data_IF_981030422064
#
_entry.id   IF_981030422064
#
_cell.length_a   1.000
_cell.length_b   1.000
_cell.length_c   1.000
_cell.angle_alpha   90.00
_cell.angle_beta   90.00
_cell.angle_gamma   90.00
#
_symmetry.space_group_name_H-M   'P 1'
#
loop_
_entity.id
_entity.type
_entity.pdbx_description
1 polymer ?
#
# COMPACT_ATOMS: atom_id res chain seq x y z
N UNK A 1 13.88 18.73 38.50
CA UNK A 1 13.63 17.65 37.47
C UNK A 1 14.91 16.87 37.10
N UNK A 2 14.58 15.59 37.00
CA UNK A 2 15.85 14.61 36.77
C UNK A 2 16.26 15.21 34.94
N UNK A 3 17.61 14.53 34.32
CA UNK A 3 17.86 14.72 33.16
C UNK A 3 16.60 14.30 32.11
N UNK A 4 16.71 13.00 32.21
CA UNK A 4 15.16 12.54 31.95
C UNK A 4 13.87 13.34 31.74
N UNK A 5 13.55 13.69 32.75
CA UNK A 5 12.41 14.36 33.00
C UNK A 5 12.55 15.86 32.16
N UNK A 6 13.71 16.20 32.27
CA UNK A 6 13.70 17.40 31.68
C UNK A 6 13.97 17.17 29.58
N UNK A 7 14.76 16.17 29.64
CA UNK A 7 14.09 15.49 27.86
C UNK A 7 13.23 15.08 27.70
N UNK A 8 12.01 14.70 28.53
CA UNK A 8 10.85 14.70 28.50
C UNK A 8 9.82 15.85 28.01
N UNK A 9 10.14 16.90 28.98
CA UNK A 9 9.57 18.01 29.16
C UNK A 9 10.19 18.97 27.46
N UNK A 10 11.01 18.95 27.13
CA UNK A 10 11.43 19.87 25.77
C UNK A 10 11.37 18.94 24.79
N UNK A 11 11.20 17.95 24.81
CA UNK A 11 10.29 17.13 23.85
C UNK A 11 8.71 17.54 23.75
N UNK A 12 8.39 17.77 24.42
CA UNK A 12 6.69 18.12 25.05
C UNK A 12 6.03 19.59 24.80
N UNK A 13 7.62 20.26 25.08
CA UNK A 13 7.29 21.63 24.77
C UNK A 13 7.82 22.16 23.20
N UNK A 14 8.34 21.29 22.66
CA UNK A 14 8.17 21.50 21.30
C UNK A 14 7.23 21.75 20.70
N UNK A 15 6.58 23.13 20.31
CA UNK A 15 5.11 23.48 19.44
C UNK A 15 5.02 22.85 18.51
N UNK A 16 4.12 22.50 17.86
CA UNK A 16 4.02 21.46 16.99
C UNK A 16 4.06 22.67 15.56
N UNK A 17 4.63 23.38 15.56
CA UNK A 17 4.88 24.96 14.66
C UNK A 17 4.86 25.28 13.82
N UNK A 18 5.29 23.98 12.54
CA UNK A 18 5.50 24.25 11.41
C UNK A 18 4.71 22.98 10.47
N UNK A 19 3.88 22.05 11.25
CA UNK A 19 3.45 21.31 10.49
C UNK A 19 1.49 21.11 10.78
N UNK A 20 1.12 22.12 11.31
CA UNK A 20 -0.36 22.22 11.46
C UNK A 20 -0.97 23.33 11.18
N UNK A 21 -0.02 24.13 10.84
CA UNK A 21 -1.02 25.79 10.37
C UNK A 21 -1.81 25.68 8.79
N UNK A 22 -3.44 25.75 9.44
CA UNK A 22 -4.29 25.42 8.71
C UNK A 22 -4.75 25.34 7.19
N UNK A 23 -4.04 24.53 6.66
CA UNK A 23 -4.38 24.35 5.38
C UNK A 23 -4.05 23.11 5.20
N UNK A 24 -4.08 21.81 5.61
CA UNK A 24 -4.29 20.89 5.46
C UNK A 24 -4.29 19.81 6.83
N UNK A 25 -5.95 19.75 7.41
CA UNK A 25 -5.71 18.44 8.64
C UNK A 25 -5.61 17.36 8.56
N UNK A 26 -3.80 17.54 8.05
CA UNK A 26 -3.01 16.02 7.61
C UNK A 26 -2.34 15.92 8.97
N UNK A 27 -2.46 14.73 9.68
CA UNK A 27 -1.62 13.81 10.26
C UNK A 27 -0.86 13.89 10.01
N UNK A 28 0.49 14.21 9.92
CA UNK A 28 1.96 14.14 8.75
C UNK A 28 2.52 13.26 9.23
N UNK A 29 3.46 12.81 8.55
CA UNK A 29 4.58 12.23 9.20
C UNK A 29 5.07 12.38 10.55
N UNK A 30 5.55 13.82 10.16
CA UNK A 30 6.38 14.83 11.60
C UNK A 30 5.07 14.57 12.99
N UNK A 31 3.93 14.44 12.72
CA UNK A 31 2.93 13.75 13.95
C UNK A 31 3.77 12.52 14.85
N UNK A 32 4.10 11.68 13.62
CA UNK A 32 4.37 10.16 14.02
C UNK A 32 6.22 10.05 14.62
N UNK A 33 6.72 11.13 14.26
CA UNK A 33 8.16 11.24 14.55
C UNK A 33 7.90 11.87 15.75
N UNK A 34 7.35 12.65 16.09
CA UNK A 34 6.79 13.58 17.60
C UNK A 34 6.48 12.47 18.18
N UNK A 35 5.76 11.59 18.24
CA UNK A 35 4.98 10.91 19.13
C UNK A 35 5.80 9.40 19.82
N UNK A 36 6.46 9.59 18.68
CA UNK A 36 7.77 8.33 18.85
C UNK A 36 8.98 8.53 19.67
N UNK A 37 9.06 9.86 19.80
CA UNK A 37 10.01 10.76 21.10
C UNK A 37 9.22 10.85 22.33
N UNK A 38 8.01 11.22 21.78
CA UNK A 38 7.49 11.36 23.24
C UNK A 38 7.75 9.69 24.16
N UNK A 39 7.24 8.84 23.30
CA UNK A 39 7.21 7.14 24.16
C UNK A 39 8.30 7.06 24.78
N UNK A 40 9.26 7.45 23.64
CA UNK A 40 10.66 7.22 24.09
C UNK A 40 11.41 7.77 24.93
N UNK A 41 11.00 9.07 25.47
CA UNK A 41 11.56 9.78 26.50
C UNK A 41 10.58 9.41 28.16
N UNK A 42 9.26 9.05 27.59
CA UNK A 42 8.14 7.97 28.91
C UNK A 42 9.06 7.30 29.37
N UNK A 43 9.61 6.29 28.43
CA UNK A 43 10.10 4.79 28.41
C UNK A 43 11.61 5.34 29.80
N UNK A 44 12.20 6.39 28.48
CA UNK A 44 13.74 6.61 29.81
C UNK A 44 13.18 7.39 30.97
N UNK A 45 11.97 8.22 30.89
CA UNK A 45 12.29 8.83 32.40
C UNK A 45 11.36 7.80 33.20
N UNK A 46 10.34 6.35 32.96
CA UNK A 46 9.75 5.41 33.80
C UNK A 46 11.43 4.72 34.04
N UNK A 47 12.33 4.44 33.59
CA UNK A 47 13.33 3.38 33.97
C UNK A 47 14.08 4.46 35.24
N UNK A 48 14.23 5.68 34.79
CA UNK A 48 14.33 6.41 35.49
C UNK A 48 14.32 6.74 37.07
N UNK A 49 13.01 6.74 36.92
CA UNK A 49 12.22 6.98 38.04
C UNK A 49 12.04 5.66 39.06
N UNK A 50 12.21 4.52 38.21
CA UNK A 50 12.41 3.20 39.03
C UNK A 50 13.82 3.25 39.55
N UNK A 51 14.47 3.34 39.51
CA UNK A 51 16.07 3.70 39.96
C UNK A 51 16.01 4.71 41.04
N UNK A 52 15.19 5.87 41.12
CA UNK A 52 15.22 6.25 42.33
C UNK A 52 14.73 5.74 43.92
N UNK A 53 15.13 6.76 45.00
CA UNK A 53 14.45 6.24 45.91
C UNK A 53 13.20 7.21 46.35
N UNK A 54 12.55 6.30 46.93
CA UNK A 54 10.77 6.62 47.40
C UNK A 54 10.82 8.01 47.26
N UNK A 55 11.49 8.95 48.40
CA UNK A 55 11.35 10.16 48.62
C UNK A 55 11.43 11.45 47.14
N UNK A 56 12.57 11.05 46.58
CA UNK A 56 13.16 11.14 45.53
C UNK A 56 12.15 11.26 44.23
N UNK A 57 11.48 10.20 43.82
CA UNK A 57 10.79 9.36 43.06
C UNK A 57 9.85 10.32 43.27
N UNK A 58 9.03 10.46 44.35
CA UNK A 58 7.58 11.11 44.72
C UNK A 58 8.11 12.49 44.60
N UNK A 59 9.39 13.24 45.02
CA UNK A 59 9.42 14.95 44.59
C UNK A 59 9.74 14.76 43.01
N UNK A 60 10.23 13.83 42.65
CA UNK A 60 10.39 14.16 41.14
C UNK A 60 9.42 14.34 40.35
N UNK A 61 8.01 13.43 40.64
CA UNK A 61 6.64 13.17 40.21
C UNK A 61 5.61 14.54 40.38
N UNK A 62 5.58 15.09 41.37
CA UNK A 62 5.41 15.93 41.84
C UNK A 62 5.82 17.60 41.26
N UNK A 63 6.81 17.76 40.85
CA UNK A 63 7.48 18.21 39.77
C UNK A 63 7.26 18.26 38.33
N UNK A 64 6.82 17.01 37.56
CA UNK A 64 6.39 17.23 36.52
C UNK A 64 4.98 17.19 36.61
N UNK A 65 4.15 16.48 37.58
CA UNK A 65 3.02 16.85 37.75
C UNK A 65 2.24 18.41 37.90
N UNK A 66 2.79 19.27 38.63
CA UNK A 66 3.00 20.56 38.46
C UNK A 66 3.52 21.56 37.37
N UNK A 67 4.41 20.78 36.47
CA UNK A 67 4.63 21.06 35.27
C UNK A 67 3.14 20.98 34.70
N UNK A 68 3.24 19.77 34.42
CA UNK A 68 1.77 19.64 33.49
C UNK A 68 0.10 20.70 33.58
N UNK A 69 0.19 20.64 35.32
CA UNK A 69 -0.92 21.31 35.17
C UNK A 69 -0.76 23.06 35.07
N UNK A 70 0.38 23.43 35.23
CA UNK A 70 0.69 24.60 34.65
C UNK A 70 1.28 24.99 33.17
N UNK A 71 1.13 24.08 32.53
CA UNK A 71 0.89 24.12 30.86
C UNK A 71 -0.35 23.67 30.28
N UNK A 72 -0.94 23.05 30.95
CA UNK A 72 -2.79 23.08 31.12
C UNK A 72 -3.59 24.82 31.32
N UNK A 73 -3.11 25.23 32.15
CA UNK A 73 -3.50 26.59 32.82
C UNK A 73 -3.18 27.77 31.88
N UNK A 74 -1.94 27.51 31.06
CA UNK A 74 -1.79 28.20 29.80
C UNK A 74 -2.03 28.00 28.60
N UNK A 75 -3.07 27.14 28.44
CA UNK A 75 -3.43 26.44 27.03
C UNK A 75 -2.35 25.62 26.14
N UNK A 76 -1.32 25.62 26.76
CA UNK A 76 -0.40 24.82 26.26
C UNK A 76 0.03 23.53 25.86
N UNK A 77 -0.60 22.77 27.00
CA UNK A 77 -0.42 21.38 26.62
C UNK A 77 -0.98 20.54 25.28
N UNK A 78 -0.87 20.49 24.61
CA UNK A 78 -0.17 19.31 23.25
C UNK A 78 -0.32 18.14 24.63
N UNK A 79 0.49 18.21 26.00
CA UNK A 79 0.63 17.14 26.24
C UNK A 79 -0.76 16.39 27.16
N UNK A 80 -1.70 17.60 27.51
CA UNK A 80 -2.40 17.16 27.66
C UNK A 80 -3.55 16.38 26.77
N UNK A 81 -3.76 17.06 25.96
CA UNK A 81 -4.68 16.90 24.51
C UNK A 81 -3.86 14.74 23.95
N UNK A 82 -2.98 15.22 23.96
CA UNK A 82 -2.05 13.95 23.91
C UNK A 82 -2.19 12.84 24.99
N UNK A 83 -2.08 12.90 26.08
CA UNK A 83 -2.15 12.13 27.55
C UNK A 83 -3.09 11.70 28.00
N UNK A 84 -4.53 12.56 27.81
CA UNK A 84 -6.01 12.59 28.17
C UNK A 84 -6.73 11.69 27.40
N UNK A 85 -6.49 11.95 25.70
CA UNK A 85 -6.79 10.46 25.21
C UNK A 85 -8.02 11.16 24.76
N UNK A 86 -8.48 12.75 25.30
CA UNK A 86 -9.92 13.29 24.51
C UNK A 86 -9.91 13.54 23.27
N UNK A 87 -10.03 12.16 22.56
CA UNK A 87 -10.32 12.09 21.26
C UNK A 87 -12.00 11.98 20.51
N UNK A 88 -12.49 11.66 21.56
CA UNK A 88 -13.74 12.04 21.84
C UNK A 88 -14.75 13.15 21.77
N UNK A 89 -14.02 14.15 21.58
CA UNK A 89 -14.38 15.29 20.33
C UNK A 89 -14.54 15.91 19.25
N UNK A 90 -13.97 14.35 18.66
CA UNK A 90 -13.88 13.94 17.00
C UNK A 90 -15.06 13.22 16.76
N UNK A 91 -15.67 13.83 15.55
CA UNK A 91 -16.82 13.20 15.45
C UNK A 91 -16.54 12.37 14.69
N UNK A 92 -17.48 10.82 15.15
CA UNK A 92 -17.56 9.74 14.36
C UNK A 92 -18.03 10.26 12.83
N UNK A 93 -16.79 9.69 12.29
CA UNK A 93 -16.28 9.60 10.27
C UNK A 93 -15.97 11.06 9.77
N UNK A 94 -14.94 11.40 11.16
CA UNK A 94 -13.39 12.67 10.68
C UNK A 94 -12.59 12.24 10.29
N UNK A 95 -11.85 10.80 10.92
CA UNK A 95 -10.66 10.20 10.74
C UNK A 95 -10.56 9.69 8.98
N UNK A 96 -9.51 10.11 8.75
CA UNK A 96 -8.76 9.47 7.76
C UNK A 96 -8.31 7.63 8.15
N UNK A 97 -8.84 6.74 7.77
CA UNK A 97 -8.65 5.54 8.63
C UNK A 97 -7.20 5.30 8.36
N UNK A 98 -6.56 5.57 7.91
CA UNK A 98 -5.09 5.29 8.18
C UNK A 98 -4.21 5.77 9.10
N UNK A 99 -5.00 6.78 9.93
CA UNK A 99 -4.94 7.37 11.15
C UNK A 99 -5.35 6.47 12.68
N UNK A 100 -6.16 5.47 12.44
CA UNK A 100 -6.69 4.69 13.37
C UNK A 100 -5.86 3.58 13.84
N UNK A 101 -4.72 2.80 12.24
CA UNK A 101 -4.16 2.05 13.02
C UNK A 101 -2.72 2.59 13.57
N UNK A 102 -2.01 3.82 13.18
CA UNK A 102 -1.27 4.51 14.26
C UNK A 102 -1.63 4.91 15.34
N UNK A 103 -2.83 6.08 15.41
CA UNK A 103 -3.64 5.77 16.69
C UNK A 103 -3.80 4.88 17.74
N UNK A 104 -3.99 3.85 17.19
CA UNK A 104 -4.22 2.61 18.41
C UNK A 104 -2.89 2.03 18.31
N UNK A 105 -1.26 2.05 18.01
CA UNK A 105 -0.37 1.74 18.27
C UNK A 105 0.09 2.92 18.70
N UNK A 106 0.12 4.03 18.75
CA UNK A 106 0.46 5.21 19.47
C UNK A 106 -0.22 5.28 21.07
N UNK A 107 -0.92 4.39 21.38
CA UNK A 107 -2.15 4.51 22.76
C UNK A 107 -2.13 3.11 23.03
N UNK A 108 -1.47 2.44 22.59
CA UNK A 108 -0.97 0.89 23.34
C UNK A 108 0.22 1.26 23.29
N UNK A 109 1.47 2.22 23.06
CA UNK A 109 2.57 2.18 23.44
C UNK A 109 2.38 3.04 24.46
N UNK A 110 1.65 3.95 24.72
CA UNK A 110 1.44 5.41 25.11
C UNK A 110 1.20 4.13 26.72
N UNK A 111 -0.44 3.54 26.68
CA UNK A 111 -0.73 2.52 27.77
C UNK A 111 0.25 2.03 27.95
N UNK A 112 1.58 1.44 27.59
CA UNK A 112 2.68 0.31 28.32
C UNK A 112 3.55 1.40 29.11
N UNK A 113 4.00 2.45 28.64
CA UNK A 113 4.63 3.27 29.13
C UNK A 113 3.97 4.41 30.19
N UNK A 114 2.88 4.32 30.45
CA UNK A 114 1.91 4.25 31.52
C UNK A 114 1.44 3.94 32.95
N UNK A 115 1.88 2.02 32.59
CA UNK A 115 1.67 1.05 33.43
C UNK A 115 2.78 1.38 34.27
N UNK A 116 4.07 1.90 34.02
CA UNK A 116 5.19 1.72 34.52
C UNK A 116 4.93 2.75 35.74
N UNK A 117 4.24 3.66 35.37
CA UNK A 117 3.88 5.12 36.07
C UNK A 117 2.95 4.36 37.64
N UNK A 118 3.36 5.27 38.81
CA UNK A 118 2.46 4.24 40.23
C UNK A 118 1.01 4.63 39.75
N UNK A 119 0.14 3.88 39.97
CA UNK A 119 -1.77 3.74 39.68
C UNK A 119 -2.20 5.16 39.37
N UNK A 120 -2.15 5.78 40.85
CA UNK A 120 -2.15 7.10 41.24
C UNK A 120 -1.89 8.53 40.15
N UNK A 121 -0.91 8.28 39.48
CA UNK A 121 -0.75 8.98 38.37
C UNK A 121 -0.46 8.19 36.81
N UNK A 122 -1.43 7.31 36.68
CA UNK A 122 -1.63 6.83 35.46
C UNK A 122 -3.05 7.99 34.88
N UNK A 123 -2.57 8.96 33.64
CA UNK A 123 -3.78 9.35 33.03
C UNK A 123 -5.02 8.59 32.43
N UNK A 124 -5.91 8.61 32.49
CA UNK A 124 -6.91 8.02 32.17
C UNK A 124 -6.97 8.22 30.46
N UNK A 125 -6.73 7.02 29.95
CA UNK A 125 -6.71 6.23 28.33
C UNK A 125 -8.42 5.98 27.93
N UNK A 126 -8.90 7.53 26.82
CA UNK A 126 -10.35 6.75 26.73
C UNK A 126 -10.26 5.62 25.48
N UNK A 127 -10.59 4.67 25.41
CA UNK A 127 -10.59 3.62 24.63
C UNK A 127 -11.05 4.16 22.75
N UNK A 128 -10.12 3.90 22.16
CA UNK A 128 -10.71 4.37 20.84
C UNK A 128 -11.48 3.40 20.23
N UNK A 129 -12.66 4.14 19.11
CA UNK A 129 -13.94 3.31 18.90
C UNK A 129 -13.35 2.74 18.18
N UNK A 130 -14.03 1.00 18.62
CA UNK A 130 -13.82 0.25 16.94
C UNK A 130 -14.04 0.50 15.95
N UNK A 131 -12.76 -0.13 15.29
CA UNK A 131 -12.41 0.27 13.44
C UNK A 131 -13.25 -0.64 12.51
N UNK A 132 -14.37 -0.64 11.84
CA UNK A 132 -15.10 -1.58 11.43
C UNK A 132 -14.59 -1.52 10.14
N UNK A 133 -13.86 -0.20 9.73
CA UNK A 133 -13.88 0.47 8.30
C UNK A 133 -12.53 -0.86 7.16
N UNK A 134 -12.20 -1.61 8.19
CA UNK A 134 -11.76 -2.15 7.28
C UNK A 134 -12.28 -3.40 6.53
N UNK A 135 -13.49 -4.27 7.36
CA UNK A 135 -14.33 -4.84 6.78
C UNK A 135 -14.68 -4.22 5.54
N UNK A 136 -15.33 -2.81 5.93
CA UNK A 136 -15.98 -2.20 4.99
C UNK A 136 -15.64 -1.35 4.12
N UNK A 137 -14.29 -1.54 3.95
CA UNK A 137 -13.26 -0.97 2.86
C UNK A 137 -13.10 -2.28 1.89
N UNK A 138 -12.40 -3.26 2.11
CA UNK A 138 -12.81 -4.86 1.38
C UNK A 138 -14.06 -4.72 0.98
N UNK A 139 -15.16 -4.57 1.23
CA UNK A 139 -16.47 -5.28 1.00
C UNK A 139 -16.78 -4.11 -0.63
N UNK A 140 -16.28 -3.05 -0.35
CA UNK A 140 -16.24 -2.05 -1.20
C UNK A 140 -15.45 -2.24 -2.62
N UNK A 141 -14.14 -2.83 -2.22
CA UNK A 141 -13.22 -3.14 -3.15
C UNK A 141 -13.68 -4.30 -4.22
N UNK A 142 -14.62 -5.38 -3.43
CA UNK A 142 -14.96 -6.91 -4.04
C UNK A 142 -16.19 -5.75 -5.17
N UNK A 143 -16.82 -4.99 -4.62
CA UNK A 143 -17.90 -4.75 -5.39
C UNK A 143 -17.75 -3.43 -6.34
N UNK A 144 -16.40 -2.83 -6.24
CA UNK A 144 -15.63 -2.35 -7.18
C UNK A 144 -15.12 -3.45 -8.51
N UNK A 145 -14.39 -4.79 -7.54
CA UNK A 145 -14.44 -5.48 -9.17
C UNK A 145 -14.86 -6.19 -9.73
N UNK A 146 -15.87 -6.45 -9.02
CA UNK A 146 -17.32 -6.98 -9.11
C UNK A 146 -18.22 -6.20 -10.96
N UNK A 147 -17.91 -4.74 -10.17
CA UNK A 147 -18.88 -3.99 -11.69
C UNK A 147 -17.83 -3.89 -12.58
N UNK A 148 -16.09 -3.95 -12.48
CA UNK A 148 -15.35 -3.66 -13.51
C UNK A 148 -14.99 -5.12 -14.36
N UNK A 149 -15.26 -6.00 -13.39
CA UNK A 149 -15.60 -7.65 -14.10
C UNK A 149 -16.81 -7.62 -15.00
N UNK A 150 -18.22 -7.18 -14.87
CA UNK A 150 -18.74 -6.94 -16.08
C UNK A 150 -19.23 -6.00 -16.95
N UNK A 151 -18.26 -4.96 -16.27
CA UNK A 151 -18.03 -3.86 -17.73
C UNK A 151 -16.73 -4.41 -18.28
N UNK A 152 -16.10 -5.02 -18.15
CA UNK A 152 -15.41 -6.00 -19.06
C UNK A 152 -15.73 -6.82 -19.75
N UNK A 153 -16.48 -7.74 -19.49
CA UNK A 153 -17.30 -8.71 -20.00
C UNK A 153 -18.20 -8.19 -21.19
N UNK A 154 -18.86 -7.35 -20.97
CA UNK A 154 -19.61 -6.54 -21.94
C UNK A 154 -18.85 -5.94 -23.05
N UNK A 155 -17.64 -5.22 -22.68
CA UNK A 155 -16.83 -4.37 -23.37
C UNK A 155 -16.12 -5.60 -24.68
N UNK A 156 -15.64 -6.57 -23.98
CA UNK A 156 -14.79 -7.63 -24.87
C UNK A 156 -16.08 -8.44 -25.30
N UNK A 157 -17.22 -8.49 -25.10
CA UNK A 157 -18.21 -9.01 -25.97
C UNK A 157 -18.45 -8.19 -27.13
N UNK A 158 -18.63 -6.88 -26.75
CA UNK A 158 -18.50 -5.94 -27.98
C UNK A 158 -17.40 -5.98 -29.01
N UNK A 159 -16.23 -5.97 -28.48
CA UNK A 159 -14.94 -5.61 -29.43
C UNK A 159 -14.59 -7.40 -29.81
N UNK A 160 -14.75 -7.94 -29.25
CA UNK A 160 -14.11 -9.64 -29.89
C UNK A 160 -15.12 -10.56 -30.59
N UNK A 161 -15.10 -11.11 -31.69
CA UNK A 161 -15.75 -11.88 -32.19
C UNK A 161 -16.13 -13.14 -31.24
N UNK A 162 -15.10 -13.66 -30.32
CA UNK A 162 -15.40 -14.28 -29.28
C UNK A 162 -15.85 -13.63 -27.98
N UNK A 163 -16.26 -14.49 -26.73
CA UNK A 163 -16.73 -14.00 -26.02
C UNK A 163 -15.85 -14.98 -25.14
N UNK A 164 -15.80 -14.31 -23.90
CA UNK A 164 -14.42 -15.20 -22.94
C UNK A 164 -14.22 -16.42 -22.67
N UNK A 165 -15.04 -17.58 -23.05
CA UNK A 165 -15.71 -18.44 -22.89
C UNK A 165 -14.93 -19.26 -24.05
N UNK A 166 -14.97 -18.86 -25.08
CA UNK A 166 -14.35 -18.93 -26.42
C UNK A 166 -13.26 -18.83 -26.64
N UNK A 167 -12.14 -17.95 -26.19
CA UNK A 167 -11.20 -17.65 -26.09
C UNK A 167 -10.57 -18.50 -25.24
N UNK A 168 -11.38 -18.82 -24.16
CA UNK A 168 -10.25 -19.89 -23.22
C UNK A 168 -10.36 -21.48 -23.57
N UNK A 169 -11.80 -21.62 -24.90
CA UNK A 169 -11.63 -22.66 -25.48
C UNK A 169 -10.30 -22.43 -26.82
N UNK A 170 -10.09 -21.91 -26.87
CA UNK A 170 -9.12 -21.69 -28.40
C UNK A 170 -7.72 -21.77 -27.65
N UNK A 171 -7.54 -21.13 -26.71
CA UNK A 171 -5.94 -20.80 -25.75
C UNK A 171 -5.74 -22.26 -25.64
N UNK A 172 -7.07 -23.54 -25.16
CA UNK A 172 -6.73 -24.52 -24.54
C UNK A 172 -6.64 -25.68 -25.65
N UNK A 173 -7.17 -25.08 -26.76
CA UNK A 173 -7.10 -26.22 -27.38
C UNK A 173 -5.54 -25.98 -29.03
N UNK A 174 -5.05 -24.94 -28.46
CA UNK A 174 -3.79 -24.34 -29.30
C UNK A 174 -3.07 -25.62 -29.42
N UNK A 175 -2.67 -26.07 -30.32
CA UNK A 175 -1.40 -26.68 -30.20
C UNK A 175 0.30 -26.13 -30.17
N UNK A 176 0.11 -24.85 -30.38
CA UNK A 176 1.19 -23.94 -30.09
C UNK A 176 2.45 -23.88 -28.87
N UNK A 177 3.59 -24.72 -29.00
CA UNK A 177 4.63 -24.63 -27.58
C UNK A 177 4.34 -23.26 -26.71
N UNK A 178 4.39 -22.03 -27.86
CA UNK A 178 4.76 -20.87 -26.72
C UNK A 178 3.26 -20.44 -25.56
N UNK A 179 1.84 -21.17 -26.50
CA UNK A 179 0.46 -20.81 -26.20
C UNK A 179 0.70 -21.95 -24.64
N UNK A 180 1.07 -22.91 -25.02
CA UNK A 180 0.86 -23.93 -23.99
C UNK A 180 2.14 -23.90 -22.87
N UNK A 181 2.74 -23.11 -23.04
CA UNK A 181 4.19 -22.97 -21.70
C UNK A 181 3.69 -21.44 -20.68
N UNK A 182 2.72 -21.04 -21.93
CA UNK A 182 2.29 -19.01 -21.26
C UNK A 182 0.83 -19.79 -20.33
N UNK A 183 0.13 -20.92 -21.00
CA UNK A 183 -0.87 -21.93 -19.92
C UNK A 183 -0.46 -22.23 -19.26
N UNK A 184 0.46 -23.14 -18.85
CA UNK A 184 1.08 -23.96 -17.96
C UNK A 184 1.82 -22.70 -16.48
N UNK A 185 2.61 -21.63 -16.98
CA UNK A 185 2.53 -20.83 -16.23
C UNK A 185 1.60 -19.61 -15.41
N UNK A 186 0.25 -19.62 -16.52
CA UNK A 186 -0.65 -18.73 -15.75
C UNK A 186 -1.98 -19.81 -14.74
N UNK A 187 -1.85 -21.12 -14.80
CA UNK A 187 -3.20 -22.15 -14.82
C UNK A 187 -1.70 -22.49 -13.32
N UNK A 188 -0.71 -23.03 -13.08
CA UNK A 188 -0.08 -23.35 -12.07
C UNK A 188 0.27 -21.96 -11.37
N UNK A 189 -0.19 -21.20 -11.26
CA UNK A 189 -0.39 -19.76 -10.67
C UNK A 189 1.08 -19.19 -10.32
N UNK A 190 1.97 -19.30 -11.22
CA UNK A 190 3.00 -19.24 -11.53
C UNK A 190 3.71 -17.50 -11.66
N UNK A 191 2.52 -16.81 -11.26
CA UNK A 191 2.48 -15.15 -11.42
C UNK A 191 2.27 -14.57 -9.88
N UNK A 192 3.25 -14.10 -9.74
CA UNK A 192 3.79 -13.50 -8.30
C UNK A 192 3.15 -11.53 -8.53
N UNK A 193 2.45 -11.48 -7.68
CA UNK A 193 1.85 -10.06 -7.85
C UNK A 193 2.57 -9.20 -6.61
N UNK A 194 3.49 -8.40 -6.83
CA UNK A 194 4.23 -7.72 -6.50
C UNK A 194 3.90 -5.75 -6.10
N UNK A 195 5.08 -5.57 -5.01
CA UNK A 195 5.07 -4.37 -4.79
C UNK A 195 5.80 -3.57 -4.34
N UNK A 196 6.74 -2.93 -4.96
CA UNK A 196 8.16 -2.12 -4.66
C UNK A 196 7.62 -1.01 -3.39
N UNK A 197 8.55 -0.90 -2.56
CA UNK A 197 8.61 0.41 -1.66
C UNK A 197 9.88 0.75 -0.94
N UNK A 198 9.77 1.69 -0.69
CA UNK A 198 11.33 2.49 -0.07
C UNK A 198 11.59 1.49 1.29
N UNK A 199 12.82 1.51 1.42
CA UNK A 199 13.22 0.72 2.63
C UNK A 199 12.88 1.70 4.07
N UNK A 200 12.43 2.81 4.18
CA UNK A 200 12.07 3.50 5.04
C UNK A 200 10.28 3.00 5.43
N UNK A 201 9.57 2.46 4.13
CA UNK A 201 8.61 1.73 4.15
C UNK A 201 8.23 0.40 5.39
N UNK A 202 9.50 -0.08 5.69
CA UNK A 202 10.00 -0.75 6.66
C UNK A 202 8.79 -0.34 8.14
N UNK A 203 9.01 0.78 7.92
CA UNK A 203 8.56 1.27 9.36
C UNK A 203 6.86 1.42 9.74
N UNK A 204 6.58 1.85 8.38
CA UNK A 204 5.31 2.12 8.67
C UNK A 204 3.92 1.12 8.12
N UNK A 205 4.74 0.09 7.03
CA UNK A 205 3.64 -0.67 6.86
C UNK A 205 3.62 -1.82 7.41
N UNK A 206 3.99 -2.24 8.72
CA UNK A 206 3.50 -2.88 9.69
C UNK A 206 2.78 -2.44 10.65
N UNK A 207 2.59 -0.79 10.32
CA UNK A 207 1.68 -0.27 11.42
C UNK A 207 0.09 -0.16 10.95
N UNK A 208 0.67 0.53 9.21
CA UNK A 208 -0.88 1.18 8.61
C UNK A 208 -1.38 -0.11 7.66
N UNK A 209 -0.21 -0.85 7.29
CA UNK A 209 -0.46 -1.37 6.18
C UNK A 209 -0.08 -0.64 4.44
N UNK A 210 -0.18 -1.23 3.53
CA UNK A 210 0.10 -0.59 2.58
C UNK A 210 -0.57 0.48 1.88
N UNK A 211 -0.10 1.50 2.18
CA UNK A 211 -1.00 2.92 1.34
C UNK A 211 -0.84 3.70 -0.85
N UNK A 212 -1.85 3.74 -0.62
CA UNK A 212 -1.77 4.37 -2.25
C UNK A 212 -1.75 5.69 -2.32
N UNK A 213 -0.97 6.25 -3.50
CA UNK A 213 -0.79 7.56 -3.61
C UNK A 213 -1.72 8.87 -3.10
N UNK A 214 -3.23 8.48 -3.06
CA UNK A 214 -3.92 9.10 -2.52
C UNK A 214 -3.77 9.46 -0.79
N UNK A 215 -3.77 8.75 -0.18
CA UNK A 215 -3.67 8.76 1.12
C UNK A 215 -1.85 9.35 1.31
N UNK A 216 -0.90 8.91 0.82
CA UNK A 216 0.32 9.48 1.23
C UNK A 216 0.68 10.66 0.30
N UNK A 217 0.06 11.08 -0.79
CA UNK A 217 0.31 12.28 -1.59
C UNK A 217 1.27 12.33 -2.25
N UNK A 218 2.36 10.95 -1.74
CA UNK A 218 3.51 10.99 -2.87
C UNK A 218 2.90 10.13 -4.35
N UNK A 219 3.53 10.99 -4.89
CA UNK A 219 3.77 10.00 -6.14
C UNK A 219 4.84 11.24 -6.92
N UNK A 220 6.54 10.54 -7.75
CA UNK A 220 7.21 11.33 -8.39
C UNK A 220 6.47 11.69 -9.78
N UNK A 221 5.90 12.65 -9.93
CA UNK A 221 4.66 13.60 -10.71
C UNK A 221 3.68 13.60 -10.79
N UNK A 222 2.61 13.11 -9.58
CA UNK A 222 1.82 13.25 -9.33
C UNK A 222 0.73 14.79 -9.41
N UNK A 223 -0.24 14.53 -10.51
CA UNK A 223 -1.38 15.55 -10.45
C UNK A 223 -2.14 14.27 -10.18
N UNK A 224 -2.94 14.80 -8.95
CA UNK A 224 -3.96 13.26 -8.53
C UNK A 224 -5.32 13.90 -8.92
N UNK A 225 -5.21 14.83 -9.97
CA UNK A 225 -6.49 15.00 -10.79
C UNK A 225 -6.98 13.85 -12.00
N UNK A 226 -5.33 14.31 -12.65
CA UNK A 226 -5.41 13.48 -13.81
C UNK A 226 -5.52 12.09 -13.66
N UNK A 227 -4.68 11.50 -12.28
CA UNK A 227 -4.58 10.14 -12.36
C UNK A 227 -6.47 9.79 -11.97
N UNK A 228 -6.41 10.18 -11.07
CA UNK A 228 -8.54 10.37 -10.97
C UNK A 228 -9.18 10.22 -11.79
N UNK A 229 -9.20 10.69 -12.83
CA UNK A 229 -10.09 10.68 -13.90
C UNK A 229 -9.42 9.81 -14.67
N UNK A 230 -7.66 9.53 -15.08
CA UNK A 230 -7.80 8.34 -15.77
C UNK A 230 -8.08 7.21 -15.17
N UNK A 231 -8.05 6.82 -13.69
CA UNK A 231 -8.40 5.60 -12.89
C UNK A 231 -10.10 5.43 -13.20
N UNK A 232 -11.25 6.45 -13.43
CA UNK A 232 -12.39 6.37 -13.41
C UNK A 232 -13.03 5.66 -15.05
N UNK A 233 -11.87 6.19 -15.67
CA UNK A 233 -12.07 5.23 -17.28
C UNK A 233 -11.57 3.80 -16.77
N UNK A 234 -10.63 3.42 -16.56
CA UNK A 234 -9.75 2.17 -16.25
C UNK A 234 -10.87 1.29 -15.47
N UNK A 235 -11.70 2.19 -14.60
CA UNK A 235 -13.00 1.50 -13.70
C UNK A 235 -14.36 1.54 -13.99
N UNK A 236 -15.02 1.91 -15.51
CA UNK A 236 -15.87 2.55 -16.33
C UNK A 236 -16.70 2.92 -14.89
N UNK A 237 -16.53 4.24 -13.87
CA UNK A 237 -16.93 4.77 -13.49
C UNK A 237 -16.85 6.71 -14.15
N UNK A 238 -18.03 7.25 -13.85
CA UNK A 238 -18.15 8.51 -13.57
C UNK A 238 -16.49 9.25 -12.92
N UNK A 239 -15.97 10.33 -13.21
CA UNK A 239 -15.00 11.16 -12.11
C UNK A 239 -15.98 11.37 -10.97
N UNK A 240 -16.98 11.82 -10.71
CA UNK A 240 -17.91 11.94 -9.71
C UNK A 240 -18.12 10.94 -9.25
N UNK A 241 -18.64 9.64 -9.47
CA UNK A 241 -18.35 8.54 -8.54
C UNK A 241 -17.34 7.70 -8.59
N UNK A 242 -16.57 8.15 -8.98
CA UNK A 242 -14.85 7.53 -8.71
C UNK A 242 -14.17 8.48 -7.79
N UNK A 243 -14.37 9.34 -7.35
CA UNK A 243 -13.97 10.77 -6.36
C UNK A 243 -14.56 10.65 -4.82
N UNK A 244 -16.13 10.03 -5.13
CA UNK A 244 -16.69 9.65 -3.89
C UNK A 244 -16.25 9.03 -3.13
N UNK A 245 -15.63 7.63 -4.09
CA UNK A 245 -14.65 6.87 -3.13
C UNK A 245 -13.88 7.06 -2.49
N UNK A 246 -13.75 6.30 -1.04
CA UNK A 246 -13.38 6.17 0.10
C UNK A 246 -11.26 6.01 -0.46
N UNK A 247 -10.36 6.97 -0.63
CA UNK A 247 -9.19 7.23 -0.47
C UNK A 247 -8.58 5.67 0.15
N UNK A 248 -9.15 4.92 0.92
CA UNK A 248 -8.35 4.15 0.94
C UNK A 248 -9.19 2.54 0.32
N UNK A 249 -10.31 2.38 -0.49
CA UNK A 249 -10.42 1.81 -1.30
C UNK A 249 -10.15 1.60 -2.60
N UNK A 250 -9.62 3.10 -2.87
CA UNK A 250 -8.78 2.99 -3.98
C UNK A 250 -7.71 2.59 -4.46
N UNK A 251 -6.90 1.68 -5.83
CA UNK A 251 -6.18 1.19 -5.80
C UNK A 251 -4.59 1.15 -5.27
N UNK A 252 -4.29 0.41 -5.26
CA UNK A 252 -2.41 0.26 -4.41
C UNK A 252 -2.16 -0.41 -5.76
N UNK A 253 -1.13 -0.04 -6.76
CA UNK A 253 -0.01 -0.20 -7.81
C UNK A 253 1.16 -0.95 -7.09
N UNK A 254 1.19 -1.92 -8.07
CA UNK A 254 2.00 -3.36 -8.10
C UNK A 254 2.75 -3.56 -9.51
N UNK A 255 3.35 -4.99 -9.69
CA UNK A 255 4.04 -5.53 -10.72
C UNK A 255 3.68 -6.82 -10.68
N UNK A 256 2.73 -7.20 -11.85
CA UNK A 256 2.70 -8.76 -11.78
C UNK A 256 4.12 -9.09 -12.77
N UNK A 257 4.60 -10.20 -12.42
CA UNK A 257 6.25 -10.91 -12.77
C UNK A 257 5.57 -12.11 -13.04
N UNK A 258 6.46 -12.96 -13.43
CA UNK A 258 6.55 -14.28 -13.81
C UNK A 258 6.99 -15.14 -12.39
N UNK A 259 6.89 -15.90 -11.96
CA UNK A 259 7.71 -16.45 -10.49
C UNK A 259 9.20 -16.79 -11.65
N UNK A 260 10.49 -16.37 -10.96
CA UNK A 260 11.81 -16.93 -10.84
C UNK A 260 12.11 -17.85 -11.39
N UNK A 261 11.04 -19.17 -11.10
CA UNK A 261 11.56 -20.49 -11.45
C UNK A 261 10.75 -20.38 -13.28
N UNK A 262 10.08 -20.04 -13.41
CA UNK A 262 9.67 -19.80 -14.86
C UNK A 262 11.16 -19.07 -16.06
N UNK A 263 11.86 -19.17 -15.59
CA UNK A 263 13.29 -18.16 -16.40
C UNK A 263 12.58 -17.25 -17.70
N UNK A 264 11.40 -16.57 -17.86
CA UNK A 264 11.18 -15.93 -18.09
C UNK A 264 11.84 -14.24 -17.41
N UNK A 265 12.48 -13.43 -18.68
CA UNK A 265 13.02 -12.27 -18.39
C UNK A 265 12.11 -11.34 -17.56
N UNK A 266 11.96 -11.11 -16.45
CA UNK A 266 11.30 -10.46 -15.34
C UNK A 266 12.04 -9.03 -15.10
N UNK A 267 12.11 -8.20 -16.50
CA UNK A 267 12.32 -6.61 -16.58
C UNK A 267 12.05 -6.12 -15.49
N UNK A 268 12.08 -5.67 -14.41
CA UNK A 268 11.54 -4.72 -13.24
C UNK A 268 12.33 -3.79 -13.55
N UNK A 269 13.14 -3.07 -14.08
CA UNK A 269 13.73 -1.78 -14.05
C UNK A 269 12.97 -0.51 -13.97
N UNK A 270 11.45 -0.89 -14.84
CA UNK A 270 10.24 0.31 -14.52
C UNK A 270 10.05 0.47 -12.97
N UNK A 271 9.89 -0.40 -12.48
CA UNK A 271 9.48 -0.35 -11.50
C UNK A 271 10.45 -0.16 -9.72
N UNK A 272 11.81 -0.04 -10.41
CA UNK A 272 12.74 0.30 -9.34
C UNK A 272 13.09 1.51 -8.36
N UNK A 273 12.35 2.60 -9.28
CA UNK A 273 12.29 3.65 -9.03
C UNK A 273 11.04 4.12 -7.18
N UNK A 274 10.28 3.00 -7.42
CA UNK A 274 9.65 3.11 -6.24
C UNK A 274 9.83 2.33 -5.03
N UNK A 275 11.54 1.57 -5.01
CA UNK A 275 11.67 1.16 -3.90
C UNK A 275 12.61 0.06 -4.39
N UNK A 276 13.76 -0.32 -3.23
CA UNK A 276 14.46 -1.67 -3.72
C UNK A 276 13.79 -2.79 -2.80
N UNK A 277 12.66 -2.15 -1.64
CA UNK A 277 12.09 -3.61 -0.95
C UNK A 277 11.14 -4.17 -1.80
N UNK A 278 10.28 -5.44 -2.49
CA UNK A 278 9.67 -5.93 -2.61
C UNK A 278 8.62 -6.62 -1.67
N UNK A 279 7.33 -6.42 -1.98
CA UNK A 279 6.54 -7.49 -0.91
C UNK A 279 5.92 -8.08 -2.00
N UNK A 280 5.88 -9.51 -1.96
CA UNK A 280 4.90 -10.78 -2.58
C UNK A 280 3.65 -11.08 -2.09
N UNK A 281 2.67 -10.66 -2.46
CA UNK A 281 1.06 -10.79 -2.04
C UNK A 281 0.84 -12.52 -2.17
N UNK A 282 0.07 -13.04 -1.29
CA UNK A 282 -1.02 -14.09 -1.27
C UNK A 282 -2.12 -13.73 -1.89
N UNK A 283 -1.66 -14.63 -3.51
CA UNK A 283 -2.89 -14.25 -5.11
C UNK A 283 -4.58 -14.83 -3.48
N UNK A 284 -4.20 -16.04 -3.63
CA UNK A 284 -5.70 -16.49 -2.09
C UNK A 284 -6.48 -14.99 -1.24
N UNK A 285 -6.04 -13.83 -0.99
CA UNK A 285 -5.93 -12.96 -0.12
C UNK A 285 -6.53 -11.81 -0.68
N UNK A 286 -5.89 -11.65 -2.00
CA UNK A 286 -6.18 -10.58 -2.89
C UNK A 286 -6.89 -11.09 -4.12
N UNK A 287 -7.38 -11.89 -4.55
CA UNK A 287 -7.44 -12.06 -6.41
C UNK A 287 -8.93 -11.71 -6.56
N UNK A 288 -10.16 -11.43 -5.93
CA UNK A 288 -10.69 -11.14 -5.73
C UNK A 288 -11.22 -9.53 -5.62
N UNK A 289 -9.97 -8.81 -5.55
CA UNK A 289 -10.07 -7.35 -5.81
C UNK A 289 -8.36 -6.85 -6.39
N UNK A 290 -8.18 -7.98 -7.03
CA UNK A 290 -6.97 -7.78 -8.20
C UNK A 290 -7.52 -7.57 -9.46
N UNK A 291 -6.96 -6.34 -10.16
CA UNK A 291 -6.96 -6.36 -11.66
C UNK A 291 -5.57 -6.10 -12.33
N UNK A 292 -4.89 -6.35 -13.77
CA UNK A 292 -3.91 -6.08 -14.64
C UNK A 292 -4.15 -5.04 -15.48
N UNK A 293 -3.12 -4.89 -15.87
CA UNK A 293 -2.90 -4.03 -16.94
C UNK A 293 -1.23 -3.86 -18.09
N UNK A 294 -1.77 -4.96 -19.14
CA UNK A 294 0.12 -5.10 -20.10
C UNK A 294 0.28 -3.64 -19.99
N UNK A 295 1.66 -3.47 -19.02
CA UNK A 295 2.18 -2.05 -19.73
C UNK A 295 1.67 -0.85 -18.70
N UNK A 296 2.53 0.15 -19.02
CA UNK A 296 2.21 1.52 -17.87
C UNK A 296 0.43 2.03 -18.62
N UNK A 297 -0.15 1.81 -17.82
CA UNK A 297 -1.96 2.31 -18.25
C UNK A 297 -2.27 3.43 -18.29
N UNK A 298 -1.08 4.50 -17.94
CA UNK A 298 -1.13 5.92 -18.46
C UNK A 298 -0.34 6.69 -19.83
N UNK A 299 0.31 5.27 -20.38
CA UNK A 299 0.68 5.87 -21.61
C UNK A 299 -0.45 5.84 -22.73
N UNK A 300 -1.48 4.84 -22.44
CA UNK A 300 -2.46 4.90 -23.14
C UNK A 300 -3.39 5.88 -23.35
N UNK A 301 -3.62 6.19 -22.42
CA UNK A 301 -4.13 8.27 -22.26
C UNK A 301 -2.82 9.11 -22.87
N UNK A 302 -2.03 9.16 -22.68
CA UNK A 302 -1.03 10.05 -22.98
C UNK A 302 -1.20 9.89 -24.32
N UNK A 303 -0.88 8.92 -25.28
CA UNK A 303 -1.06 8.62 -26.54
C UNK A 303 -2.16 9.27 -27.52
N UNK A 304 -3.46 9.38 -26.80
CA UNK A 304 -4.77 9.74 -27.37
C UNK A 304 -4.97 11.07 -27.21
N UNK A 305 -4.27 11.81 -25.90
CA UNK A 305 -4.99 13.33 -25.67
C UNK A 305 -4.53 14.50 -24.76
N UNK A 306 -2.91 14.43 -24.23
CA UNK A 306 -2.10 14.81 -23.16
C UNK A 306 -1.44 15.56 -23.79
N UNK A 307 -0.55 15.60 -24.67
CA UNK A 307 0.85 16.13 -25.18
C UNK A 307 1.20 17.02 -26.58
N UNK A 308 -0.31 16.69 -27.00
CA UNK A 308 -0.23 17.85 -28.12
C UNK A 308 -0.79 19.29 -27.06
N UNK A 309 -0.02 19.89 -27.66
CA UNK A 309 -0.38 21.41 -26.82
C UNK A 309 -1.50 21.88 -27.84
N UNK A 310 -2.21 21.60 -28.08
CA UNK A 310 -3.88 22.26 -29.12
C UNK A 310 -4.89 21.81 -27.57
N UNK A 311 -5.73 22.87 -27.88
CA UNK A 311 -6.67 22.87 -26.92
C UNK A 311 -7.35 21.46 -26.79
N UNK A 312 -7.62 20.90 -25.81
CA UNK A 312 -8.18 19.69 -24.89
C UNK A 312 -9.06 19.89 -25.77
N UNK A 313 -9.51 19.09 -26.69
CA UNK A 313 -11.48 18.28 -26.51
C UNK A 313 -11.05 17.81 -25.58
N UNK A 314 -12.40 18.01 -24.95
CA UNK A 314 -12.94 16.96 -23.37
C UNK A 314 -13.25 15.86 -24.74
N UNK A 315 -12.57 14.88 -25.28
CA UNK A 315 -13.27 13.62 -25.67
C UNK A 315 -13.18 12.99 -24.85
N UNK A 316 -15.34 12.65 -24.54
CA UNK A 316 -15.28 12.07 -23.52
C UNK A 316 -14.43 10.57 -23.22
N UNK A 317 -14.01 10.98 -22.20
CA UNK A 317 -13.39 10.46 -21.04
C UNK A 317 -14.24 8.60 -21.39
N UNK A 318 -14.82 8.02 -21.89
CA UNK A 318 -14.96 6.68 -21.51
C UNK A 318 -14.09 5.59 -22.42
N UNK A 319 -14.37 4.37 -21.58
CA UNK A 319 -14.00 3.15 -22.33
C UNK A 319 -14.70 2.39 -23.40
N UNK A 320 -14.14 3.11 -24.63
CA UNK A 320 -14.88 2.65 -25.76
C UNK A 320 -14.59 1.17 -25.87
N UNK A 321 -13.22 0.82 -25.15
CA UNK A 321 -12.95 -0.86 -25.76
C UNK A 321 -12.31 -1.31 -24.56
N UNK A 322 -12.21 -2.51 -24.38
CA UNK A 322 -11.81 -3.56 -23.09
C UNK A 322 -10.39 -3.35 -23.01
N UNK A 323 -9.45 -3.31 -24.09
CA UNK A 323 -7.79 -2.95 -23.37
C UNK A 323 -7.75 -1.85 -23.40
N UNK A 324 -9.38 -1.06 -22.62
CA UNK A 324 -8.58 0.65 -22.49
C UNK A 324 -8.97 -0.10 -20.77
N UNK A 325 -9.05 -1.18 -20.57
CA UNK A 325 -9.87 -1.39 -18.92
C UNK A 325 -8.32 -1.91 -18.02
N UNK A 326 -8.36 -1.53 -16.78
CA UNK A 326 -7.72 -3.36 -16.02
C UNK A 326 -8.43 -4.28 -16.35
N UNK A 327 -7.93 -5.58 -16.55
CA UNK A 327 -8.17 -6.59 -16.68
C UNK A 327 -8.55 -7.64 -15.39
N UNK A 328 -9.91 -7.79 -14.82
CA UNK A 328 -9.58 -8.23 -13.59
C UNK A 328 -9.09 -9.81 -13.68
N UNK A 329 -9.10 -9.89 -12.05
CA UNK A 329 -7.46 -10.93 -12.55
C UNK A 329 -8.52 -13.28 -12.54
N UNK A 330 -10.16 -12.49 -12.63
CA UNK A 330 -10.73 -13.90 -13.02
C UNK A 330 -10.58 -14.07 -14.09
N UNK A 331 -10.19 -13.13 -15.16
CA UNK A 331 -9.93 -12.84 -16.72
C UNK A 331 -8.59 -13.34 -16.53
N UNK A 332 -7.57 -13.45 -15.92
CA UNK A 332 -6.26 -13.74 -15.79
C UNK A 332 -5.28 -14.56 -17.25
N UNK A 333 -6.21 -15.35 -17.96
CA UNK A 333 -5.81 -15.66 -18.95
C UNK A 333 -5.36 -15.10 -20.23
N UNK A 334 -6.01 -14.01 -20.35
CA UNK A 334 -6.06 -12.82 -21.17
C UNK A 334 -4.46 -12.32 -21.29
N UNK A 335 -3.92 -12.79 -20.20
CA UNK A 335 -2.56 -12.66 -20.39
C UNK A 335 -1.35 -13.30 -21.12
N UNK A 336 -2.20 -14.21 -21.56
CA UNK A 336 -1.41 -15.53 -22.32
C UNK A 336 -0.69 -14.80 -23.73
N UNK A 337 -1.83 -14.15 -24.74
CA UNK A 337 -1.67 -13.48 -25.86
C UNK A 337 0.12 -12.62 -25.24
N UNK A 338 0.11 -11.80 -24.18
CA UNK A 338 1.04 -11.03 -24.20
C UNK A 338 2.49 -12.13 -23.18
N UNK A 339 2.29 -13.05 -22.94
CA UNK A 339 3.23 -13.69 -22.48
C UNK A 339 3.44 -14.73 -23.50
N UNK A 340 2.97 -15.17 -24.42
CA UNK A 340 3.49 -15.57 -25.59
C UNK A 340 4.62 -14.75 -26.72
N UNK A 341 3.79 -13.53 -26.64
CA UNK A 341 4.89 -12.65 -27.40
C UNK A 341 6.34 -12.64 -26.62
N UNK A 342 6.10 -12.52 -25.04
CA UNK A 342 7.89 -12.53 -24.87
C UNK A 342 8.48 -13.47 -24.37
N UNK A 343 7.78 -15.10 -24.56
CA UNK A 343 8.47 -16.34 -24.82
C UNK A 343 9.12 -16.24 -25.95
N UNK A 344 8.29 -15.70 -27.33
CA UNK A 344 8.98 -16.07 -28.71
C UNK A 344 10.32 -14.74 -29.02
N UNK A 345 10.07 -13.43 -28.52
CA UNK A 345 11.23 -12.86 -28.41
C UNK A 345 12.44 -13.25 -27.43
N UNK A 346 12.26 -13.82 -26.46
CA UNK A 346 13.69 -14.91 -26.04
C UNK A 346 14.11 -16.05 -26.97
N UNK A 347 13.03 -16.77 -26.95
CA UNK A 347 13.86 -17.87 -28.09
C UNK A 347 13.57 -17.76 -29.22
N UNK A 348 13.63 -16.62 -29.64
CA UNK A 348 13.78 -16.27 -31.60
C UNK A 348 12.58 -17.06 -32.29
N UNK A 349 11.47 -16.76 -31.93
CA UNK A 349 10.61 -17.82 -32.51
C UNK A 349 9.90 -16.42 -33.11
N UNK A 350 10.10 -16.18 -34.66
CA UNK A 350 9.49 -15.15 -35.33
C UNK A 350 7.72 -14.82 -35.53
N UNK A 351 7.12 -16.79 -35.30
CA UNK A 351 5.94 -15.94 -35.68
C UNK A 351 5.03 -15.60 -35.40
N UNK A 352 4.37 -14.75 -35.95
CA UNK A 352 3.20 -13.66 -35.20
C UNK A 352 2.01 -14.64 -34.67
N UNK A 353 1.83 -13.91 -33.43
CA UNK A 353 0.34 -14.60 -32.91
C UNK A 353 -1.13 -14.79 -33.93
N UNK A 354 -1.23 -16.36 -33.88
CA UNK A 354 -2.19 -16.57 -34.76
C UNK A 354 -3.75 -15.43 -34.11
N UNK A 355 -3.93 -15.37 -35.55
CA UNK A 355 -5.21 -14.09 -35.41
C UNK A 355 -6.39 -14.58 -34.52
N UNK A 356 -6.15 -15.93 -34.43
CA UNK A 356 -7.80 -16.58 -33.32
C UNK A 356 -7.40 -16.31 -32.07
N UNK A 357 -6.11 -15.50 -31.32
CA UNK A 357 -5.17 -15.79 -29.93
C UNK A 357 -5.34 -13.90 -29.70
N UNK A 358 -5.49 -13.69 -31.26
CA UNK A 358 -5.80 -11.54 -30.89
C UNK A 358 -6.71 -11.55 -30.90
N UNK A 359 -7.43 -10.98 -30.14
CA UNK A 359 -8.68 -10.17 -29.65
C UNK A 359 -8.43 -8.51 -30.26
N UNK A 360 -9.88 -8.48 -31.38
CA UNK A 360 -9.48 -7.33 -32.11
C UNK A 360 -9.89 -5.89 -30.79
N UNK A 361 -8.63 -4.92 -30.97
CA UNK A 361 -8.52 -4.41 -29.71
C UNK A 361 -7.22 -4.34 -29.29
N UNK A 362 -6.72 -5.64 -29.49
CA UNK A 362 -5.09 -5.83 -28.65
C UNK A 362 -4.11 -5.17 -29.55
N UNK A 363 -3.25 -3.87 -29.17
CA UNK A 363 -2.21 -3.54 -29.37
C UNK A 363 -1.14 -4.05 -29.08
N UNK A 364 -0.57 -4.51 -29.97
CA UNK A 364 1.15 -5.13 -29.53
C UNK A 364 2.04 -3.64 -28.77
N UNK A 365 1.99 -3.50 -28.00
CA UNK A 365 2.72 -2.57 -27.06
C UNK A 365 3.89 -3.71 -27.08
N UNK A 366 4.98 -3.15 -26.64
CA UNK A 366 6.20 -3.36 -25.95
C UNK A 366 6.09 -3.32 -24.48
N UNK A 367 5.59 -4.13 -24.18
CA UNK A 367 5.40 -3.98 -22.29
C UNK A 367 6.59 -4.88 -21.84
N UNK A 368 7.43 -3.87 -20.93
CA UNK A 368 8.11 -4.34 -19.82
C UNK A 368 7.88 -5.24 -18.87
N UNK A 369 6.76 -5.08 -18.39
CA UNK A 369 5.62 -5.35 -17.04
C UNK A 369 4.70 -5.35 -17.10
N UNK A 370 3.99 -5.80 -16.51
CA UNK A 370 2.01 -5.69 -16.14
C UNK A 370 2.13 -5.26 -14.94
N UNK A 371 1.33 -3.89 -15.09
CA UNK A 371 0.65 -3.05 -14.37
C UNK A 371 -0.65 -4.13 -13.48
N UNK A 372 -0.38 -4.17 -11.88
CA UNK A 372 -1.25 -4.27 -11.21
C UNK A 372 -1.72 -3.35 -10.06
N UNK A 373 -3.09 -3.30 -10.30
CA UNK A 373 -4.24 -3.08 -9.08
C UNK A 373 -5.01 -3.40 -8.44
N UNK A 374 -4.32 -3.63 -6.64
CA UNK A 374 -5.06 -4.22 -5.72
C UNK A 374 -6.01 -2.90 -5.28
N UNK A 375 -7.58 -3.35 -4.97
CA UNK A 375 -8.21 -2.32 -4.28
C UNK A 375 -8.40 -2.64 -2.49
N UNK A 376 -8.74 -1.97 -2.02
CA UNK A 376 -9.10 -2.25 -0.30
C UNK A 376 -7.75 -2.13 0.40
N UNK A 377 -7.98 -2.60 1.70
CA UNK A 377 -6.94 -2.94 2.43
C UNK A 377 -5.71 -3.86 2.05
N UNK A 378 -4.33 -3.33 1.99
CA UNK A 378 -3.33 -4.60 2.25
C UNK A 378 -2.63 -4.36 3.45
N UNK A 379 -2.59 -5.21 4.06
CA UNK A 379 -1.55 -5.87 5.63
C UNK A 379 -0.15 -6.51 4.96
N UNK A 380 0.56 -6.47 5.90
CA UNK A 380 1.62 -7.61 6.11
C UNK A 380 1.00 -9.15 6.31
N UNK A 381 0.18 -9.50 6.74
CA UNK A 381 -1.16 -10.82 6.72
C UNK A 381 -1.51 -11.25 5.27
N UNK A 382 -1.35 -10.36 4.33
CA UNK A 382 -1.35 -10.54 2.88
C UNK A 382 0.09 -10.72 2.40
N UNK A 383 1.26 -10.64 2.70
CA UNK A 383 2.64 -10.84 1.93
C UNK A 383 3.04 -12.81 2.36
N UNK A 384 3.11 -13.01 1.15
CA UNK A 384 3.86 -14.12 1.28
C UNK A 384 5.47 -13.90 1.65
N UNK A 385 6.00 -13.16 0.86
CA UNK A 385 7.43 -13.32 0.70
C UNK A 385 7.75 -11.73 0.84
N UNK A 386 9.15 -11.27 1.48
CA UNK A 386 9.59 -10.14 1.38
C UNK A 386 11.08 -10.28 1.04
N UNK A 387 11.59 -9.48 -0.50
CA UNK A 387 12.49 -9.52 -0.77
C UNK A 387 13.37 -8.10 -0.38
N UNK A 388 14.52 -8.09 -0.16
CA UNK A 388 15.25 -6.81 0.46
C UNK A 388 16.11 -7.02 -0.87
N UNK A 389 16.31 -5.65 -1.81
CA UNK A 389 17.54 -5.61 -2.46
C UNK A 389 19.00 -4.45 -1.77
N UNK A 390 18.48 -3.93 -0.33
CA UNK A 390 19.61 -2.83 -0.12
C UNK A 390 20.12 -3.49 1.23
N UNK A 391 19.54 -2.70 2.84
CA UNK A 391 19.57 -3.39 4.06
C UNK A 391 19.04 -4.77 4.37
N UNK A 392 19.55 -5.35 5.15
CA UNK A 392 18.51 -6.83 5.83
C UNK A 392 17.66 -6.13 6.75
N UNK A 393 16.49 -6.77 6.81
CA UNK A 393 15.37 -6.44 8.14
C UNK A 393 15.82 -6.65 9.41
N UNK A 394 15.76 -5.84 9.72
CA UNK A 394 16.12 -6.03 11.61
C UNK A 394 15.16 -5.45 12.51
N UNK A 395 15.29 -5.78 13.46
CA UNK A 395 15.04 -5.17 14.74
C UNK A 395 13.74 -5.54 14.87
N UNK A 396 12.22 -4.53 15.32
CA UNK A 396 11.12 -4.47 14.83
C UNK A 396 10.65 -5.28 13.78
N UNK A 397 11.10 -4.70 12.68
CA UNK A 397 10.49 -4.97 11.37
C UNK A 397 10.82 -6.49 10.68
N UNK A 398 12.10 -6.92 11.14
CA UNK A 398 12.09 -8.53 10.94
C UNK A 398 11.08 -9.25 12.17
N UNK A 399 10.95 -8.74 13.63
CA UNK A 399 10.40 -9.60 14.40
C UNK A 399 8.34 -9.60 13.86
N UNK A 400 8.07 -8.64 12.72
CA UNK A 400 6.46 -8.65 12.52
C UNK A 400 7.07 -9.44 10.96
N UNK A 401 8.17 -9.56 10.09
CA UNK A 401 7.93 -10.48 9.39
C UNK A 401 7.98 -11.79 9.68
N UNK A 402 8.54 -12.23 10.91
CA UNK A 402 8.80 -13.54 11.23
C UNK A 402 7.03 -13.91 12.14
N UNK A 403 6.37 -12.53 12.70
CA UNK A 403 5.33 -13.07 13.41
C UNK A 403 4.22 -13.20 12.35
N UNK A 404 4.26 -12.70 11.13
CA UNK A 404 3.58 -12.78 10.01
C UNK A 404 4.01 -14.44 8.96
N UNK A 405 4.82 -14.72 9.18
CA UNK A 405 4.99 -15.87 8.88
C UNK A 405 5.68 -15.78 7.36
N UNK A 406 6.08 -14.23 7.14
CA UNK A 406 6.93 -13.84 5.64
C UNK A 406 8.30 -14.49 5.70
N UNK A 407 8.44 -15.10 4.37
CA UNK A 407 9.88 -15.50 3.66
C UNK A 407 10.63 -14.34 3.77
N UNK A 408 11.78 -14.80 3.88
CA UNK A 408 12.78 -13.47 3.85
C UNK A 408 13.47 -13.53 2.65
N UNK A 409 13.25 -13.20 1.48
CA UNK A 409 14.56 -13.33 0.57
C UNK A 409 15.99 -11.85 0.39
N UNK A 410 16.98 -12.49 0.23
CA UNK A 410 18.05 -11.69 0.00
C UNK A 410 18.10 -11.61 -1.62
N UNK A 411 17.56 -10.36 -2.06
CA UNK A 411 17.74 -10.21 -3.94
C UNK A 411 19.05 -9.59 -4.06
N UNK A 412 19.88 -9.30 -3.43
CA UNK A 412 21.40 -9.11 -3.87
C UNK A 412 21.90 -9.63 -4.46
N UNK A 413 22.06 -11.37 -4.37
CA UNK A 413 21.79 -12.33 -5.13
C UNK A 413 21.21 -13.13 -6.13
N UNK A 414 21.96 -13.63 -7.38
CA UNK A 414 21.80 -13.83 -8.19
C UNK A 414 22.02 -15.26 -8.41
N UNK A 415 21.74 -16.50 -8.21
CA UNK A 415 19.53 -16.13 -8.18
C UNK A 415 19.52 -15.79 -6.47
N UNK A 416 18.39 -15.34 -6.75
CA UNK A 416 18.10 -14.54 -4.81
C UNK A 416 17.89 -15.91 -4.22
N UNK A 417 18.27 -15.93 -2.67
CA UNK A 417 18.56 -17.06 -2.00
C UNK A 417 17.47 -16.67 -0.61
N UNK A 418 16.66 -17.49 0.00
CA UNK A 418 16.55 -17.12 1.51
C UNK A 418 17.23 -16.76 2.55
N UNK A 419 16.78 -15.48 2.97
CA UNK A 419 17.57 -14.90 3.97
C UNK A 419 17.86 -16.08 5.18
N UNK A 420 18.76 -16.28 6.25
CA UNK A 420 18.97 -16.64 7.14
C UNK A 420 19.32 -15.57 7.98
N UNK A 421 19.23 -15.53 9.49
CA UNK A 421 19.65 -14.50 10.57
C UNK A 421 20.84 -15.31 10.90
N UNK A 422 22.09 -13.44 10.76
CA UNK A 422 23.41 -14.52 10.96
C UNK A 422 23.17 -14.98 12.51
N UNK A 423 23.80 -16.18 12.90
CA UNK A 423 24.37 -16.19 14.24
C UNK A 423 25.25 -15.21 14.73
N UNK A 424 24.77 -14.67 16.16
CA UNK A 424 25.26 -13.86 16.67
C UNK A 424 26.57 -14.40 17.15
#
# INVERSE_FOLDING_TARGET
>A
MSKEALELVSIVDLPPKEALTDRDQNVTWFTFEYVSSVTSAVEKYAVSLNKMVDKDRQTELKQLLRYIDQQERNGNSSLSKILSGDFTKIPQGTYKPTEYPLRRELQSQLSKALQELPKEFRPRLHKLPYDNNTIRVNASAVKIMQQQLRSFDLLFKKYSDLNYSTFVKTLRSSEDPAVQLALSIVNADQIDVSMRRPESGRFWIPRTGFQNQYVTGSSKGFNGEVRKNAESIFTNKSVEDYWALDNEVLPKYGTLRAANETGLNNDLQASKQYGSDIYVFKKTEIEDRLSFFPGDSLNHLRSNTWFTGGKSQEKKLTSDSWDQLFIPWKRRLLMVPFMVKDIRTSNSFRAPLPSELTPEGFKESQHYYWESQIFGKLTLDMVETFEFQGTPPTGEFLAQLKKHKIKIIDGRQQPAVEWTEPKK
#
